data_IF_565945811461
#
_entry.id   IF_565945811461
#
_cell.length_a   1.000
_cell.length_b   1.000
_cell.length_c   1.000
_cell.angle_alpha   90.00
_cell.angle_beta   90.00
_cell.angle_gamma   90.00
#
_symmetry.space_group_name_H-M   'P 1'
#
loop_
_entity.id
_entity.type
_entity.pdbx_description
1 polymer ?
#
# COMPACT_ATOMS: atom_id res chain seq x y z
N UNK A 1 29.99 -4.22 -23.45
CA UNK A 1 28.69 -3.89 -22.20
C UNK A 1 27.24 -3.49 -23.17
N UNK A 2 26.47 -4.43 -22.77
CA UNK A 2 25.06 -3.64 -23.50
C UNK A 2 24.37 -2.89 -22.64
N UNK A 3 24.29 -1.79 -23.26
CA UNK A 3 23.10 -0.61 -22.87
C UNK A 3 22.15 -1.03 -21.88
N UNK A 4 21.46 -1.08 -20.84
CA UNK A 4 20.20 -1.94 -20.48
C UNK A 4 19.37 -0.44 -21.35
N UNK A 5 17.99 -1.48 -22.24
CA UNK A 5 17.08 -0.77 -22.43
C UNK A 5 16.77 0.20 -21.71
N UNK A 6 16.68 1.92 -22.53
CA UNK A 6 15.69 2.84 -21.90
C UNK A 6 15.14 2.63 -21.21
N UNK A 7 14.69 2.91 -19.76
CA UNK A 7 13.52 2.69 -18.87
C UNK A 7 12.56 3.39 -19.67
N UNK A 8 11.45 3.45 -19.23
CA UNK A 8 10.09 4.41 -19.23
C UNK A 8 10.04 4.91 -18.14
N UNK A 9 10.15 6.20 -17.92
CA UNK A 9 10.08 7.17 -17.12
C UNK A 9 8.71 6.66 -16.49
N UNK A 10 8.43 6.53 -15.38
CA UNK A 10 7.27 6.56 -14.33
C UNK A 10 6.67 7.92 -14.40
N UNK A 11 5.18 8.02 -14.39
CA UNK A 11 4.37 9.26 -14.25
C UNK A 11 5.09 9.80 -12.58
N UNK A 12 5.45 10.80 -13.02
CA UNK A 12 5.67 11.60 -11.47
C UNK A 12 4.07 11.74 -10.82
N UNK A 13 4.45 11.67 -9.82
CA UNK A 13 3.72 12.00 -8.74
C UNK A 13 2.92 13.40 -8.73
N UNK A 14 2.31 14.02 -8.85
CA UNK A 14 1.68 15.45 -8.50
C UNK A 14 2.16 16.22 -7.15
N UNK A 15 2.71 17.38 -7.30
CA UNK A 15 3.49 18.22 -6.37
C UNK A 15 2.68 17.98 -5.22
N UNK A 16 1.17 17.99 -5.22
CA UNK A 16 0.57 18.95 -4.61
C UNK A 16 -0.28 16.95 -4.21
N UNK A 17 0.15 15.78 -4.26
CA UNK A 17 -0.77 14.84 -3.57
C UNK A 17 0.12 14.83 -2.00
N UNK A 18 -0.84 15.04 -1.34
CA UNK A 18 -0.24 14.55 0.48
C UNK A 18 0.28 13.45 0.32
N UNK A 19 2.14 13.64 1.05
CA UNK A 19 2.72 12.30 1.86
C UNK A 19 2.70 12.59 2.87
N UNK A 20 2.07 11.68 3.59
CA UNK A 20 2.07 11.54 5.31
C UNK A 20 2.62 11.21 5.83
N UNK A 21 3.67 11.72 7.02
CA UNK A 21 4.37 11.58 7.45
C UNK A 21 3.60 10.78 9.06
N UNK A 22 3.39 10.94 10.11
CA UNK A 22 2.76 11.44 10.94
C UNK A 22 1.44 10.99 11.18
N UNK A 23 0.79 11.71 10.29
CA UNK A 23 -1.15 11.52 10.14
C UNK A 23 -1.22 11.17 8.45
N UNK A 24 -2.17 10.40 7.88
CA UNK A 24 -2.54 10.46 6.93
C UNK A 24 -3.98 11.08 6.33
N UNK A 25 -4.46 12.32 5.58
CA UNK A 25 -5.66 13.04 5.15
C UNK A 25 -6.88 11.25 5.09
N UNK A 26 -7.81 11.47 5.31
CA UNK A 26 -9.21 10.52 4.84
C UNK A 26 -9.48 11.19 3.40
N UNK A 27 -9.70 10.47 2.78
CA UNK A 27 -10.43 10.98 1.64
C UNK A 27 -12.25 9.95 1.37
N UNK A 28 -12.69 10.35 0.00
CA UNK A 28 -13.45 9.64 -0.25
C UNK A 28 -13.10 8.73 -1.51
N UNK A 29 -13.70 7.41 -2.12
CA UNK A 29 -13.18 6.99 -3.13
C UNK A 29 -13.83 7.68 -4.42
N UNK A 30 -12.92 7.75 -5.58
CA UNK A 30 -13.00 8.57 -6.62
C UNK A 30 -14.45 7.82 -7.12
N UNK A 31 -15.16 8.59 -8.21
CA UNK A 31 -16.39 8.66 -8.86
C UNK A 31 -16.32 6.73 -9.56
N UNK A 32 -15.40 6.39 -10.32
CA UNK A 32 -15.33 5.27 -10.58
C UNK A 32 -15.01 4.30 -9.83
N UNK A 33 -14.70 3.74 -8.75
CA UNK A 33 -14.77 3.22 -7.50
C UNK A 33 -16.14 2.37 -6.99
N UNK A 34 -16.57 1.26 -7.27
CA UNK A 34 -17.74 0.70 -7.07
C UNK A 34 -17.53 0.41 -5.67
N UNK A 35 -17.89 1.32 -4.55
CA UNK A 35 -17.76 0.92 -3.07
C UNK A 35 -18.66 -0.17 -2.53
N UNK A 36 -19.56 -0.63 -3.27
CA UNK A 36 -20.26 -1.78 -3.14
C UNK A 36 -19.77 -2.99 -3.11
N UNK A 37 -19.12 -3.14 -4.14
CA UNK A 37 -18.41 -4.28 -4.68
C UNK A 37 -17.32 -4.39 -3.83
N UNK A 38 -16.67 -3.20 -3.24
CA UNK A 38 -15.23 -3.22 -3.08
C UNK A 38 -15.62 -3.48 -1.11
N UNK A 39 -16.73 -3.04 -0.37
CA UNK A 39 -17.24 -2.92 1.00
C UNK A 39 -17.72 -4.76 0.72
N UNK A 40 -18.26 -5.34 0.25
CA UNK A 40 -18.51 -6.91 0.15
C UNK A 40 -17.11 -7.62 -0.96
N UNK A 41 -15.82 -7.21 -1.27
CA UNK A 41 -14.82 -8.32 -1.18
C UNK A 41 -14.40 -7.52 0.56
N UNK A 42 -14.40 -7.02 0.94
CA UNK A 42 -14.21 -6.64 2.56
C UNK A 42 -14.69 -7.28 3.68
N UNK A 43 -15.95 -7.62 3.48
CA UNK A 43 -16.88 -8.58 4.12
C UNK A 43 -16.81 -10.08 3.71
N UNK A 44 -16.34 -10.23 2.60
CA UNK A 44 -15.58 -11.30 2.63
C UNK A 44 -14.12 -12.18 3.07
N UNK A 45 -13.30 -10.64 3.18
CA UNK A 45 -11.85 -10.88 3.71
C UNK A 45 -11.65 -11.15 5.24
N UNK A 46 -12.77 -10.25 5.68
CA UNK A 46 -12.85 -10.06 7.67
C UNK A 46 -14.26 -10.94 7.88
N UNK A 47 -14.71 -11.92 7.66
CA UNK A 47 -15.59 -13.20 7.47
C UNK A 47 -14.94 -13.80 9.44
N UNK A 48 -15.92 -14.37 10.07
CA UNK A 48 -15.22 -14.88 10.95
C UNK A 48 -14.89 -16.17 11.20
N UNK A 49 -15.49 -17.03 9.99
CA UNK A 49 -14.49 -18.03 9.64
C UNK A 49 -13.61 -17.64 8.50
N UNK A 50 -12.55 -17.84 8.70
CA UNK A 50 -11.48 -17.17 7.78
C UNK A 50 -11.60 -18.03 5.91
N UNK A 51 -11.82 -17.09 5.22
CA UNK A 51 -11.84 -17.98 3.90
C UNK A 51 -10.64 -18.42 3.50
N UNK A 52 -11.11 -19.88 3.11
CA UNK A 52 -9.89 -20.86 2.71
C UNK A 52 -8.70 -20.23 1.46
N UNK A 53 -9.12 -19.14 0.63
CA UNK A 53 -8.78 -18.32 -0.36
C UNK A 53 -7.63 -17.25 0.29
N UNK A 54 -7.30 -16.63 1.58
CA UNK A 54 -7.09 -15.60 2.07
C UNK A 54 -6.57 -15.83 3.29
N UNK A 55 -7.47 -16.75 4.04
CA UNK A 55 -7.03 -17.11 5.83
C UNK A 55 -7.33 -15.61 6.23
N UNK A 56 -6.83 -15.52 7.79
CA UNK A 56 -7.08 -14.50 8.73
C UNK A 56 -6.45 -12.87 8.10
N UNK A 57 -7.65 -12.41 7.86
CA UNK A 57 -6.92 -10.56 7.05
C UNK A 57 -7.31 -9.69 8.52
N UNK A 58 -5.94 -9.34 8.91
CA UNK A 58 -6.01 -8.76 10.27
C UNK A 58 -6.32 -6.93 9.97
N UNK A 59 -5.69 -6.54 8.42
CA UNK A 59 -5.96 -5.24 7.97
C UNK A 59 -5.65 -5.37 6.62
N UNK A 60 -6.68 -4.11 6.38
CA UNK A 60 -6.44 -3.55 4.62
C UNK A 60 -6.51 -2.33 4.74
N UNK A 61 -5.61 -1.55 4.25
CA UNK A 61 -5.80 -0.36 3.57
C UNK A 61 -5.71 0.13 2.42
N UNK A 62 -6.20 0.98 1.71
CA UNK A 62 -6.32 1.72 0.39
C UNK A 62 -6.42 3.02 0.27
N UNK A 63 -5.46 3.49 -0.67
CA UNK A 63 -4.93 5.04 -0.41
C UNK A 63 -5.03 5.32 -1.87
N UNK A 64 -5.83 6.60 -2.38
CA UNK A 64 -5.92 6.97 -3.70
C UNK A 64 -5.61 8.41 -3.79
N UNK A 65 -4.56 9.34 -4.22
CA UNK A 65 -4.29 10.70 -4.50
C UNK A 65 -3.83 11.14 -2.96
N UNK A 66 -2.97 10.38 -2.37
CA UNK A 66 -2.24 10.22 -1.26
C UNK A 66 -3.68 10.61 0.12
N UNK A 67 -4.78 10.11 0.00
CA UNK A 67 -5.45 10.00 1.09
C UNK A 67 -6.07 8.35 1.17
N UNK A 68 -6.45 8.19 2.59
CA UNK A 68 -7.02 6.96 2.79
C UNK A 68 -8.74 7.22 2.30
N UNK A 69 -8.62 6.05 1.60
CA UNK A 69 -10.39 6.08 0.95
C UNK A 69 -10.94 4.80 1.64
N UNK A 70 -10.22 3.84 1.68
CA UNK A 70 -10.74 2.42 2.81
C UNK A 70 -10.04 2.09 3.63
N UNK A 71 -10.12 1.61 4.96
CA UNK A 71 -9.53 1.14 5.88
C UNK A 71 -10.38 0.05 6.61
N UNK A 72 -9.64 -1.28 7.61
CA UNK A 72 -10.51 -2.07 8.11
C UNK A 72 -9.58 -3.01 9.06
N UNK A 73 -9.85 -2.94 9.87
CA UNK A 73 -8.76 -3.93 10.70
C UNK A 73 -9.89 -5.11 11.18
N UNK A 74 -9.08 -6.47 11.89
CA UNK A 74 -9.99 -7.15 12.24
C UNK A 74 -10.15 -6.94 14.03
N UNK A 75 -11.01 -6.78 14.69
CA UNK A 75 -11.51 -7.18 15.94
C UNK A 75 -10.92 -5.47 16.90
N UNK A 76 -9.81 -6.61 17.80
CA UNK A 76 -8.63 -5.97 18.58
C UNK A 76 -7.39 -4.95 17.71
N UNK A 77 -7.26 -5.91 16.63
CA UNK A 77 -6.12 -4.96 15.92
C UNK A 77 -6.75 -3.35 15.41
N UNK A 78 -5.58 -2.88 14.88
CA UNK A 78 -5.74 -1.51 14.70
C UNK A 78 -4.83 -0.68 13.90
N UNK A 79 -4.21 0.42 13.57
CA UNK A 79 -3.01 1.28 12.79
C UNK A 79 -2.16 1.43 13.68
N UNK A 80 -2.32 1.28 15.12
CA UNK A 80 -1.31 1.13 16.05
C UNK A 80 0.24 -0.02 16.41
N UNK A 81 -0.72 -1.09 15.76
CA UNK A 81 -0.21 -2.68 16.10
C UNK A 81 0.66 -2.52 14.90
N UNK A 82 1.38 -3.91 15.63
CA UNK A 82 2.56 -3.97 14.33
C UNK A 82 1.94 -5.64 13.29
N UNK A 83 2.78 -5.50 12.39
CA UNK A 83 2.42 -6.78 11.83
C UNK A 83 3.49 -7.31 11.10
N UNK A 84 3.39 -8.86 10.65
CA UNK A 84 4.74 -9.35 9.99
C UNK A 84 4.72 -8.91 8.48
N UNK A 85 6.12 -8.11 7.85
CA UNK A 85 5.90 -7.65 6.78
C UNK A 85 5.80 -8.71 5.74
N UNK A 86 6.89 -9.89 6.16
CA UNK A 86 7.37 -11.00 5.59
C UNK A 86 7.88 -10.91 4.35
N UNK A 87 7.65 -11.05 3.01
CA UNK A 87 8.60 -10.65 1.58
C UNK A 87 8.29 -9.43 1.58
N UNK A 88 7.09 -8.32 2.30
CA UNK A 88 7.28 -6.94 1.85
C UNK A 88 8.19 -6.07 2.44
N UNK A 89 9.27 -6.71 3.43
CA UNK A 89 10.68 -6.16 3.54
C UNK A 89 10.89 -6.01 2.38
N UNK A 90 11.16 -7.02 1.54
CA UNK A 90 12.34 -6.84 0.33
C UNK A 90 12.02 -5.40 -0.26
N UNK A 91 10.64 -5.29 -0.88
CA UNK A 91 10.90 -3.61 -1.30
C UNK A 91 10.86 -2.61 -0.74
N UNK A 92 11.08 -2.62 0.96
CA UNK A 92 11.80 -1.67 1.54
C UNK A 92 13.26 -1.68 1.32
N UNK A 93 13.42 -2.69 1.55
CA UNK A 93 15.16 -2.60 1.52
C UNK A 93 15.46 -2.38 -0.25
N UNK A 94 15.51 -2.88 -0.99
CA UNK A 94 15.70 -2.43 -2.54
C UNK A 94 14.93 -0.71 -2.40
N UNK A 95 13.74 -0.51 -2.46
CA UNK A 95 13.75 0.95 -2.17
C UNK A 95 14.90 1.90 -1.60
N UNK A 96 15.54 0.94 -0.40
CA UNK A 96 17.02 2.12 0.26
C UNK A 96 18.47 1.74 -0.37
N UNK A 97 18.11 0.50 -1.02
CA UNK A 97 19.55 -0.08 -1.88
C UNK A 97 19.68 1.40 -3.20
N UNK A 98 18.17 1.13 -3.79
CA UNK A 98 18.03 2.57 -5.19
C UNK A 98 18.43 3.92 -4.45
N UNK A 99 18.22 4.43 -3.12
CA UNK A 99 18.41 5.51 -2.94
C UNK A 99 19.74 5.78 -2.49
N UNK A 100 21.19 4.61 -2.28
CA UNK A 100 22.47 4.74 -2.23
C UNK A 100 22.89 4.60 -3.54
N UNK A 101 22.16 3.63 -4.37
CA UNK A 101 22.84 3.77 -5.81
C UNK A 101 22.75 5.46 -6.42
N UNK A 102 21.44 5.36 -6.19
CA UNK A 102 21.02 7.58 -6.69
C UNK A 102 21.92 7.99 -6.05
N UNK A 103 22.62 7.87 -4.79
CA UNK A 103 23.65 8.98 -3.76
C UNK A 103 25.55 8.50 -4.57
N UNK A 104 25.38 7.30 -5.43
CA UNK A 104 26.76 6.68 -5.36
C UNK A 104 27.50 6.56 -3.82
N UNK A 105 26.51 5.53 -3.76
CA UNK A 105 27.15 5.17 -2.00
C UNK A 105 27.42 3.71 -2.46
N UNK A 106 26.93 3.09 -3.32
CA UNK A 106 27.07 1.50 -3.49
C UNK A 106 26.60 1.70 -5.38
N UNK A 107 27.34 0.56 -5.45
CA UNK A 107 27.09 0.20 -7.18
C UNK A 107 26.17 -1.28 -7.09
#
# INVERSE_FOLDING_TARGET
>A
MTQAPGLVPLPAQPSQTPWPTETWPEGQPGPNVDTSALDGLLDFAFADAPPERLGETHAFLAVQGGQIIRERYWDDYGAANTYPSWSMAKSITQALVGILVARGLID
#
